data_IF_353501551498
#
_entry.id   IF_353501551498
#
_cell.length_a   1.000
_cell.length_b   1.000
_cell.length_c   1.000
_cell.angle_alpha   90.00
_cell.angle_beta   90.00
_cell.angle_gamma   90.00
#
_symmetry.space_group_name_H-M   'P 1'
#
loop_
_entity.id
_entity.type
_entity.pdbx_description
1 polymer ?
#
# COMPACT_ATOMS: atom_id res chain seq x y z
N UNK A 1 13.33 -12.64 1.08
CA UNK A 1 12.57 -10.99 0.56
C UNK A 1 11.21 -11.13 0.26
N UNK A 2 10.53 -11.99 1.18
CA UNK A 2 9.10 -12.97 0.57
C UNK A 2 8.08 -12.69 2.05
N UNK A 3 7.79 -11.53 2.43
CA UNK A 3 7.16 -11.51 4.02
C UNK A 3 5.95 -10.80 3.92
N UNK A 4 5.32 -10.53 2.93
CA UNK A 4 3.78 -10.58 2.85
C UNK A 4 3.27 -10.70 1.04
N UNK A 5 2.18 -11.24 0.91
CA UNK A 5 1.57 -11.40 -0.19
C UNK A 5 0.21 -10.28 -0.53
N UNK A 6 0.35 -9.71 0.34
CA UNK A 6 -0.98 -7.94 0.72
C UNK A 6 -2.43 -8.79 0.40
N UNK A 7 -2.87 -10.13 -0.03
CA UNK A 7 -4.32 -10.43 -0.67
C UNK A 7 -4.59 -11.43 0.60
N UNK A 8 -3.62 -12.45 1.45
CA UNK A 8 -3.88 -13.87 1.87
C UNK A 8 -4.59 -13.13 3.63
N UNK A 9 -5.72 -12.82 4.03
CA UNK A 9 -6.06 -12.92 5.18
C UNK A 9 -5.81 -14.21 5.92
N UNK A 10 -5.55 -13.49 7.48
CA UNK A 10 -5.30 -14.55 8.56
C UNK A 10 -6.84 -15.57 8.73
N UNK A 11 -6.82 -16.83 9.23
CA UNK A 11 -8.39 -16.99 9.35
C UNK A 11 -9.08 -16.76 10.16
N UNK A 12 -9.13 -15.52 10.44
CA UNK A 12 -10.19 -14.66 11.77
C UNK A 12 -10.18 -13.77 11.27
N UNK A 13 -10.38 -12.95 9.96
CA UNK A 13 -10.31 -11.95 9.14
C UNK A 13 -11.20 -12.08 7.88
N UNK A 14 -12.44 -12.07 8.05
CA UNK A 14 -13.39 -12.51 6.70
C UNK A 14 -13.57 -11.34 5.91
N UNK A 15 -12.84 -10.96 4.95
CA UNK A 15 -12.63 -9.75 4.22
C UNK A 15 -14.13 -9.64 3.84
N UNK A 16 -14.76 -10.61 3.36
CA UNK A 16 -16.07 -10.56 2.42
C UNK A 16 -17.39 -9.98 3.85
N UNK A 17 -17.29 -10.31 4.60
CA UNK A 17 -18.34 -10.16 6.36
C UNK A 17 -17.62 -8.93 6.70
N UNK A 18 -16.92 -8.59 6.71
CA UNK A 18 -16.35 -7.20 7.81
C UNK A 18 -16.48 -6.38 6.33
N UNK A 19 -16.25 -6.30 5.13
CA UNK A 19 -16.74 -5.41 3.89
C UNK A 19 -18.25 -4.68 3.92
N UNK A 20 -19.22 -5.96 3.53
CA UNK A 20 -20.46 -5.99 4.03
C UNK A 20 -21.33 -5.36 4.94
N UNK A 21 -20.59 -5.49 6.32
CA UNK A 21 -21.06 -5.01 7.45
C UNK A 21 -20.31 -3.66 7.74
N UNK A 22 -19.09 -3.34 7.15
CA UNK A 22 -18.84 -2.00 6.77
C UNK A 22 -20.20 -1.24 6.25
N UNK A 23 -20.22 -1.49 5.09
CA UNK A 23 -20.70 -1.01 3.79
C UNK A 23 -22.46 -0.62 4.69
N UNK A 24 -22.90 -1.81 5.36
CA UNK A 24 -24.12 -1.59 6.08
C UNK A 24 -24.36 -0.49 7.24
N UNK A 25 -23.07 -0.11 7.30
CA UNK A 25 -23.14 1.01 8.55
C UNK A 25 -22.74 2.24 7.92
N UNK A 26 -22.42 2.41 6.59
CA UNK A 26 -21.93 3.58 5.94
C UNK A 26 -20.53 3.77 6.44
N UNK A 27 -19.74 2.99 6.46
CA UNK A 27 -18.34 3.28 6.72
C UNK A 27 -17.41 2.80 5.60
N UNK A 28 -16.18 3.01 5.43
CA UNK A 28 -15.38 2.21 4.40
C UNK A 28 -13.92 1.51 5.30
N UNK A 29 -13.76 0.54 5.58
CA UNK A 29 -12.80 -0.23 5.58
C UNK A 29 -10.96 0.30 4.65
N UNK A 30 -9.91 1.05 5.83
CA UNK A 30 -8.87 1.23 4.93
C UNK A 30 -7.93 -0.08 4.93
N UNK A 31 -7.73 -0.53 3.75
CA UNK A 31 -6.07 -1.30 3.79
C UNK A 31 -4.92 -0.79 4.62
N UNK A 32 -4.29 -1.94 4.93
CA UNK A 32 -3.09 -1.62 5.17
C UNK A 32 -1.71 -2.56 4.47
N UNK A 33 -0.82 -1.96 3.90
CA UNK A 33 0.40 -2.39 3.54
C UNK A 33 1.43 -2.54 4.05
N UNK A 34 1.61 -3.07 5.33
CA UNK A 34 3.15 -2.85 5.90
C UNK A 34 4.06 -3.92 4.56
N UNK A 35 5.39 -2.81 4.62
CA UNK A 35 6.73 -3.67 3.22
C UNK A 35 7.47 -4.67 4.40
N UNK A 36 7.77 -3.98 5.23
CA UNK A 36 9.33 -4.49 6.46
C UNK A 36 10.25 -4.16 5.41
N UNK A 37 9.93 -3.00 5.19
CA UNK A 37 11.31 -2.66 3.70
C UNK A 37 11.67 -3.58 2.95
N UNK A 38 10.70 -4.73 2.79
CA UNK A 38 10.78 -5.08 1.70
C UNK A 38 10.59 -4.77 0.01
N UNK A 39 10.74 -3.93 -0.25
CA UNK A 39 10.34 -2.97 -1.28
C UNK A 39 10.34 -3.49 -2.61
N UNK A 40 11.28 -4.28 -3.28
CA UNK A 40 10.85 -5.38 -4.42
C UNK A 40 9.61 -6.56 -4.04
N UNK A 41 9.61 -6.78 -2.92
CA UNK A 41 8.55 -7.98 -2.65
C UNK A 41 7.22 -7.04 -2.99
N UNK A 42 7.48 -6.11 -2.28
CA UNK A 42 5.74 -4.98 -2.57
C UNK A 42 5.26 -5.04 -3.85
N UNK A 43 6.68 -4.61 -4.27
CA UNK A 43 6.45 -4.38 -6.11
C UNK A 43 6.07 -4.86 -7.05
N UNK A 44 6.52 -6.34 -6.84
CA UNK A 44 5.68 -7.45 -7.43
C UNK A 44 4.91 -8.22 -7.32
N UNK A 45 3.96 -7.82 -6.14
CA UNK A 45 2.42 -8.22 -5.75
C UNK A 45 1.42 -6.98 -5.91
N UNK A 46 2.25 -5.56 -5.69
CA UNK A 46 1.34 -4.38 -5.92
C UNK A 46 0.38 -4.03 -7.26
N UNK A 47 -0.02 -4.74 -8.26
CA UNK A 47 -0.88 -4.53 -9.42
C UNK A 47 -1.68 -5.77 -8.50
N UNK A 48 -1.67 -6.83 -7.73
CA UNK A 48 -2.79 -7.66 -7.33
C UNK A 48 -3.09 -7.46 -5.94
N UNK A 49 -2.49 -7.03 -5.36
CA UNK A 49 -2.81 -5.73 -3.92
C UNK A 49 -3.73 -5.58 -4.32
N UNK A 50 -3.52 -3.86 -5.24
CA UNK A 50 -4.37 -3.10 -5.90
C UNK A 50 -5.79 -3.46 -5.97
N UNK A 51 -5.59 -4.68 -7.34
CA UNK A 51 -7.18 -5.55 -7.33
C UNK A 51 -7.62 -6.20 -6.45
N UNK A 52 -6.56 -6.59 -5.40
CA UNK A 52 -7.65 -6.98 -4.57
C UNK A 52 -8.57 -5.96 -3.65
N UNK A 53 -7.91 -4.73 -3.63
CA UNK A 53 -8.35 -3.94 -2.89
C UNK A 53 -9.60 -3.24 -3.77
N UNK A 54 -9.72 -2.94 -5.25
CA UNK A 54 -10.51 -2.59 -5.91
C UNK A 54 -11.98 -3.53 -5.49
N UNK A 55 -11.57 -5.19 -6.15
CA UNK A 55 -12.40 -5.66 -5.62
C UNK A 55 -13.48 -6.07 -4.33
N UNK A 56 -12.52 -5.68 -3.34
CA UNK A 56 -12.65 -5.28 -1.86
C UNK A 56 -13.42 -4.19 -1.44
N UNK A 57 -13.77 -3.27 -2.41
CA UNK A 57 -14.45 -2.12 -1.91
C UNK A 57 -13.04 -1.07 -1.17
N UNK A 58 -12.10 -1.61 -1.16
CA UNK A 58 -10.88 -0.66 -0.15
C UNK A 58 -10.48 0.82 -1.17
N UNK A 59 -10.85 2.19 -0.58
CA UNK A 59 -10.42 3.13 -1.99
C UNK A 59 -8.93 4.03 -0.78
N UNK A 60 -8.77 3.40 0.00
CA UNK A 60 -7.90 3.87 0.54
C UNK A 60 -6.46 2.65 1.25
N UNK A 61 -5.38 3.08 1.25
CA UNK A 61 -4.69 2.32 1.81
C UNK A 61 -3.49 2.84 2.58
N UNK A 62 -3.32 2.72 3.92
CA UNK A 62 -1.90 2.80 4.84
C UNK A 62 -0.82 2.04 4.44
N UNK A 63 0.47 2.10 3.94
CA UNK A 63 1.46 1.49 3.89
C UNK A 63 2.90 1.87 5.00
N UNK A 64 3.53 1.03 5.05
CA UNK A 64 4.56 1.34 5.80
C UNK A 64 5.85 0.47 5.17
N UNK A 65 7.11 0.91 5.68
CA UNK A 65 8.44 0.52 5.32
C UNK A 65 9.24 0.58 6.43
N UNK A 66 9.27 -0.13 7.76
CA UNK A 66 9.77 -0.45 8.78
C UNK A 66 11.04 -1.46 8.37
N UNK A 67 12.29 -0.76 9.37
CA UNK A 67 13.39 -1.30 9.41
C UNK A 67 14.44 -0.73 7.95
N UNK A 68 15.60 -1.15 7.85
CA UNK A 68 16.40 -1.10 6.82
C UNK A 68 15.64 -1.05 5.44
N UNK A 69 16.14 -0.63 4.48
CA UNK A 69 15.71 -1.06 2.76
C UNK A 69 16.39 -2.35 2.37
N UNK A 70 15.45 -3.16 1.63
CA UNK A 70 15.81 -4.58 1.19
C UNK A 70 15.24 -3.65 -0.53
N UNK A 71 16.20 -3.93 -1.36
CA UNK A 71 17.69 -4.21 -1.35
C UNK A 71 18.45 -2.97 -0.73
N UNK A 72 19.50 -4.59 0.08
CA UNK A 72 20.53 -3.88 1.17
C UNK A 72 21.08 -2.50 0.50
N UNK A 73 21.71 -1.67 0.98
CA UNK A 73 22.25 -0.64 0.61
C UNK A 73 21.95 0.83 0.02
N UNK A 74 20.75 0.55 0.06
CA UNK A 74 19.83 1.74 -0.12
C UNK A 74 19.35 2.17 0.88
N UNK A 75 19.02 3.30 0.82
CA UNK A 75 18.38 4.48 1.95
C UNK A 75 16.58 5.13 1.81
N UNK A 76 15.90 4.94 2.88
CA UNK A 76 14.69 5.05 2.54
C UNK A 76 14.33 6.78 2.11
N UNK A 77 15.55 7.45 2.01
CA UNK A 77 15.29 8.93 1.33
C UNK A 77 16.34 9.05 -0.10
N UNK A 78 16.69 8.12 -0.38
CA UNK A 78 17.58 7.74 -1.46
C UNK A 78 16.80 7.80 -3.02
N UNK A 79 17.57 8.21 -4.01
CA UNK A 79 17.18 8.39 -5.60
C UNK A 79 16.15 7.06 -5.62
N UNK A 80 16.49 5.70 -5.33
CA UNK A 80 15.41 4.63 -5.38
C UNK A 80 14.47 4.56 -4.88
N UNK A 81 14.57 4.82 -3.10
CA UNK A 81 13.09 4.82 -2.48
C UNK A 81 12.72 5.90 -3.32
N UNK A 82 12.87 7.19 -3.49
CA UNK A 82 12.25 8.34 -4.31
C UNK A 82 11.00 8.28 -5.36
N UNK A 83 11.68 7.43 -6.09
CA UNK A 83 11.01 6.42 -7.28
C UNK A 83 10.09 5.66 -7.07
N UNK A 84 10.16 4.30 -6.18
CA UNK A 84 9.61 3.68 -5.63
C UNK A 84 8.18 4.00 -5.28
N UNK A 85 8.12 5.59 -4.21
CA UNK A 85 7.15 5.73 -3.82
C UNK A 85 6.49 6.63 -4.77
N UNK A 86 7.15 6.88 -5.16
CA UNK A 86 6.28 7.67 -6.53
C UNK A 86 5.38 6.64 -7.50
N UNK A 87 6.70 5.92 -7.87
CA UNK A 87 5.28 4.48 -8.80
C UNK A 87 4.62 4.03 -7.64
N UNK A 88 4.53 3.98 -6.44
CA UNK A 88 3.55 3.44 -5.86
C UNK A 88 2.35 4.18 -5.55
N UNK A 89 2.19 5.52 -5.99
CA UNK A 89 0.89 6.47 -5.97
C UNK A 89 0.91 6.63 -7.26
N UNK A 90 1.30 6.72 -7.99
CA UNK A 90 0.58 6.87 -9.70
C UNK A 90 0.19 5.42 -9.94
N UNK A 91 0.73 4.11 -9.25
CA UNK A 91 -0.43 3.83 -10.01
C UNK A 91 -1.58 2.92 -8.83
N UNK A 92 -1.22 3.25 -7.31
CA UNK A 92 -2.53 3.61 -6.96
C UNK A 92 -3.71 4.31 -7.50
N UNK A 93 -3.42 5.82 -7.84
CA UNK A 93 -3.95 6.49 -8.91
C UNK A 93 -4.80 5.88 -10.27
N UNK A 94 -3.87 5.04 -10.71
CA UNK A 94 -4.89 4.08 -11.79
C UNK A 94 -6.08 3.33 -11.70
N UNK A 95 -5.83 2.83 -10.44
CA UNK A 95 -7.10 2.00 -9.38
C UNK A 95 -7.83 2.95 -9.05
N UNK A 96 -7.75 3.96 -8.88
CA UNK A 96 -8.56 5.02 -7.86
C UNK A 96 -8.10 4.87 -6.53
N UNK A 97 -6.91 4.50 -5.93
CA UNK A 97 -6.87 4.34 -4.62
C UNK A 97 -5.72 5.28 -3.78
N UNK A 98 -6.55 6.06 -2.47
CA UNK A 98 -5.97 7.21 -1.91
C UNK A 98 -4.64 6.43 -1.17
N UNK A 99 -3.27 6.55 -1.32
CA UNK A 99 -2.30 6.42 -0.33
C UNK A 99 -2.04 6.86 0.79
N UNK A 100 -1.84 6.89 1.85
CA UNK A 100 -1.15 7.03 3.08
C UNK A 100 0.18 6.26 3.58
N UNK A 101 1.34 6.85 3.12
CA UNK A 101 3.01 5.95 3.10
C UNK A 101 3.11 6.26 4.59
N UNK A 102 3.51 5.68 5.77
CA UNK A 102 4.46 5.96 6.42
C UNK A 102 5.72 5.73 6.06
N UNK A 103 6.59 5.67 7.02
CA UNK A 103 8.32 5.66 6.74
C UNK A 103 8.83 5.97 5.34
N UNK A 104 7.84 6.67 4.66
CA UNK A 104 8.68 7.07 3.23
C UNK A 104 8.94 8.67 3.27
N UNK A 105 9.52 8.68 2.07
CA UNK A 105 10.06 10.48 1.85
C UNK A 105 8.99 11.48 2.68
N UNK A 106 9.62 12.47 3.35
CA UNK A 106 8.80 14.01 3.82
C UNK A 106 8.08 14.35 2.38
N UNK A 107 7.07 14.75 2.50
CA UNK A 107 6.30 15.50 1.39
C UNK A 107 7.29 16.92 0.73
N UNK A 108 7.25 16.59 -0.32
CA UNK A 108 7.81 18.16 -1.08
C UNK A 108 6.49 18.96 -1.66
N UNK A 109 5.25 18.41 -1.83
CA UNK A 109 4.18 19.34 -2.11
C UNK A 109 3.48 18.40 -3.46
N UNK A 110 3.87 17.38 -3.75
CA UNK A 110 3.37 16.66 -4.65
C UNK A 110 2.01 16.34 -5.04
N UNK A 111 1.45 16.50 -3.91
CA UNK A 111 -0.10 16.23 -3.59
C UNK A 111 -0.61 16.94 -4.38
N UNK A 112 -0.07 17.99 -4.64
CA UNK A 112 -0.70 19.01 -5.95
C UNK A 112 -1.08 18.40 -7.02
N UNK A 113 -0.26 17.65 -8.00
CA UNK A 113 -0.13 16.94 -9.16
C UNK A 113 -0.42 15.76 -9.09
N UNK A 114 -0.86 14.83 -7.74
CA UNK A 114 -1.50 13.32 -7.76
C UNK A 114 -2.76 13.11 -7.09
N UNK A 115 -3.33 14.41 -8.06
CA UNK A 115 -5.14 14.23 -6.98
C UNK A 115 -5.71 13.33 -8.55
#
# INVERSE_FOLDING_TARGET
>A
DDVFDFVTPYPDFDVKMLNAYAHSKGVKLMMHHETSSSVRNYERHMDKAYQFMVDNGYTAVKSGYVGDIIPRGEHHYGQWMNNHYLYAIKKAADYKICVNAHEAVRPTGLCRYLS
#
